data_IF_996938183364
#
_entry.id   IF_996938183364
#
_cell.length_a   1.000
_cell.length_b   1.000
_cell.length_c   1.000
_cell.angle_alpha   90.00
_cell.angle_beta   90.00
_cell.angle_gamma   90.00
#
_symmetry.space_group_name_H-M   'P 1'
#
loop_
_entity.id
_entity.type
_entity.pdbx_description
1 polymer ?
#
# COMPACT_ATOMS: atom_id res chain seq x y z
N UNK A 1 -18.44 26.55 -0.22
CA UNK A 1 -18.99 25.90 -1.27
C UNK A 1 -18.08 25.58 -2.34
N UNK A 2 -17.82 26.63 -2.89
CA UNK A 2 -17.28 26.74 -4.00
C UNK A 2 -15.58 25.87 -4.73
N UNK A 3 -15.06 26.61 -3.47
CA UNK A 3 -13.64 25.60 -2.81
C UNK A 3 -13.89 24.02 -2.81
N UNK A 4 -14.55 23.50 -2.28
CA UNK A 4 -14.39 22.00 -2.44
C UNK A 4 -15.18 21.47 -4.24
N UNK A 5 -15.86 22.39 -4.65
CA UNK A 5 -16.19 21.93 -6.10
C UNK A 5 -14.73 22.09 -6.88
N UNK A 6 -13.71 23.05 -6.64
CA UNK A 6 -12.62 23.56 -7.43
C UNK A 6 -11.68 22.51 -7.04
N UNK A 7 -11.77 22.14 -5.71
CA UNK A 7 -10.57 20.87 -5.43
C UNK A 7 -11.19 19.42 -6.07
N UNK A 8 -12.25 19.59 -5.76
CA UNK A 8 -12.73 18.16 -6.70
C UNK A 8 -12.62 18.12 -8.23
N UNK A 9 -12.71 19.68 -9.10
CA UNK A 9 -12.37 19.37 -10.38
C UNK A 9 -10.69 19.72 -10.52
N UNK A 10 -9.59 20.35 -9.79
CA UNK A 10 -8.72 20.10 -9.95
C UNK A 10 -7.84 18.60 -9.51
N UNK A 11 -8.98 17.72 -8.65
CA UNK A 11 -8.66 16.70 -7.98
C UNK A 11 -7.51 16.73 -7.19
N UNK A 12 -7.70 17.80 -6.49
CA UNK A 12 -6.62 18.24 -4.95
C UNK A 12 -7.46 17.84 -3.55
N UNK A 13 -7.47 16.10 -3.93
CA UNK A 13 -7.91 15.38 -2.91
C UNK A 13 -7.50 13.74 -3.09
N UNK A 14 -8.01 13.01 -2.45
CA UNK A 14 -7.73 11.70 -2.03
C UNK A 14 -8.71 10.65 -1.92
N UNK A 15 -8.39 9.26 -2.13
CA UNK A 15 -9.63 8.41 -1.67
C UNK A 15 -9.18 7.64 -0.68
N UNK A 16 -9.72 7.33 0.33
CA UNK A 16 -9.72 6.07 1.22
C UNK A 16 -10.89 4.63 1.22
N UNK A 17 -10.29 3.67 1.80
CA UNK A 17 -10.94 2.52 2.22
C UNK A 17 -12.22 2.63 3.49
N UNK A 18 -12.08 3.92 3.95
CA UNK A 18 -13.36 4.45 4.95
C UNK A 18 -12.55 5.05 6.09
N UNK A 19 -11.09 4.87 6.15
CA UNK A 19 -10.08 5.55 7.38
C UNK A 19 -10.22 7.40 6.78
N UNK A 20 -10.34 7.55 8.68
CA UNK A 20 -9.63 9.22 8.24
C UNK A 20 -8.57 9.38 8.52
N UNK A 21 -7.92 9.83 7.52
CA UNK A 21 -6.38 10.50 7.70
C UNK A 21 -6.12 11.55 7.15
N UNK A 22 -5.05 12.14 7.49
CA UNK A 22 -4.51 13.39 6.97
C UNK A 22 -3.35 13.03 6.30
N UNK A 23 -3.75 13.44 4.34
CA UNK A 23 -2.49 12.79 3.09
C UNK A 23 -2.29 14.68 2.20
N UNK A 24 -0.63 14.69 2.75
CA UNK A 24 -0.56 16.09 1.71
C UNK A 24 0.33 15.46 1.11
N UNK A 25 0.35 15.80 -0.24
CA UNK A 25 1.54 15.64 -1.51
C UNK A 25 1.71 16.36 -2.40
N UNK A 26 2.93 16.64 -2.65
CA UNK A 26 3.55 17.91 -3.63
C UNK A 26 4.91 17.77 -4.25
N UNK A 27 4.99 18.51 -5.26
CA UNK A 27 6.32 18.00 -5.91
C UNK A 27 6.57 19.38 -6.26
N UNK A 28 8.13 19.13 -6.13
CA UNK A 28 8.96 20.52 -6.53
C UNK A 28 9.51 20.45 -7.90
N UNK A 29 9.92 21.33 -8.39
CA UNK A 29 10.44 21.19 -9.74
C UNK A 29 11.91 22.15 -9.67
N UNK A 30 12.89 21.35 -10.14
CA UNK A 30 14.22 22.49 -10.54
C UNK A 30 14.20 23.45 -11.20
N UNK A 31 13.59 23.11 -12.46
CA UNK A 31 13.06 24.12 -12.90
C UNK A 31 11.85 24.10 -13.49
N UNK A 32 11.38 25.55 -13.13
CA UNK A 32 9.96 26.07 -12.96
C UNK A 32 9.33 25.52 -14.31
N UNK A 33 7.47 25.28 -13.98
CA UNK A 33 6.67 24.39 -15.02
C UNK A 33 5.88 25.27 -15.25
N UNK A 34 5.02 25.12 -16.12
CA UNK A 34 3.76 24.95 -16.38
C UNK A 34 2.66 24.41 -15.67
N UNK A 35 1.84 24.35 -14.95
CA UNK A 35 0.71 24.10 -14.36
C UNK A 35 -0.60 24.66 -15.36
N UNK A 36 -1.04 23.35 -16.00
CA UNK A 36 -2.69 23.70 -16.75
C UNK A 36 -3.64 23.63 -16.11
N UNK A 37 -4.40 24.47 -15.90
CA UNK A 37 -5.89 24.33 -15.53
C UNK A 37 -6.48 22.92 -16.04
N UNK A 38 -6.64 22.55 -17.06
CA UNK A 38 -7.40 21.44 -17.44
C UNK A 38 -6.64 20.75 -18.61
N UNK A 39 -6.91 19.60 -18.78
CA UNK A 39 -5.75 18.98 -19.69
C UNK A 39 -5.62 19.28 -20.86
N UNK A 40 -4.55 19.51 -21.07
CA UNK A 40 -3.76 20.26 -22.73
C UNK A 40 -3.80 19.40 -23.56
N UNK A 41 -4.23 18.36 -23.86
CA UNK A 41 -4.57 17.11 -24.88
C UNK A 41 -6.00 17.42 -24.90
N UNK A 42 -6.65 17.71 -24.61
CA UNK A 42 -8.22 17.65 -24.44
C UNK A 42 -8.32 19.40 -25.15
N UNK A 43 -8.14 20.09 -24.33
CA UNK A 43 -8.57 21.79 -24.63
C UNK A 43 -7.38 22.12 -24.70
N UNK A 44 -6.75 22.53 -26.42
CA UNK A 44 -5.55 22.66 -26.63
C UNK A 44 -5.32 23.98 -26.25
N UNK A 45 -6.64 25.39 -25.87
CA UNK A 45 -6.08 26.86 -25.14
C UNK A 45 -6.16 26.57 -23.41
N UNK A 46 -5.74 25.63 -23.27
CA UNK A 46 -5.46 25.25 -21.68
C UNK A 46 -4.83 26.14 -21.48
N UNK A 47 -5.25 27.26 -20.35
CA UNK A 47 -4.64 28.22 -19.60
C UNK A 47 -3.74 27.39 -18.62
N UNK A 48 -2.16 28.03 -18.15
CA UNK A 48 -1.79 27.53 -17.60
C UNK A 48 -0.92 29.16 -16.36
N UNK A 49 -0.61 28.27 -15.46
CA UNK A 49 0.71 28.88 -14.36
C UNK A 49 2.05 28.76 -14.28
N UNK A 50 3.08 29.26 -14.27
CA UNK A 50 4.49 29.39 -14.73
C UNK A 50 4.51 28.99 -12.68
N UNK A 51 4.77 27.66 -12.50
CA UNK A 51 5.39 27.54 -11.06
C UNK A 51 6.48 26.52 -10.43
N UNK A 52 6.97 26.76 -9.89
CA UNK A 52 8.19 25.83 -8.85
C UNK A 52 7.40 24.70 -8.13
N UNK A 53 6.14 24.63 -7.55
CA UNK A 53 5.59 23.51 -7.02
C UNK A 53 4.18 23.40 -7.31
N UNK A 54 4.07 21.77 -7.22
CA UNK A 54 2.33 21.84 -7.78
C UNK A 54 2.17 20.35 -6.71
N UNK A 55 0.49 20.19 -6.45
CA UNK A 55 0.09 19.62 -5.52
C UNK A 55 -0.86 18.25 -6.22
N UNK A 56 -1.09 17.13 -5.32
CA UNK A 56 -1.64 16.34 -6.04
C UNK A 56 -3.34 16.35 -7.13
N UNK A 57 -3.32 15.90 -7.92
CA UNK A 57 -4.09 16.11 -9.16
C UNK A 57 -3.35 17.48 -9.86
N UNK A 58 -2.77 17.92 -9.81
CA UNK A 58 -2.19 18.62 -10.87
C UNK A 58 -1.92 18.07 -12.41
N UNK A 59 -1.41 18.90 -13.04
CA UNK A 59 -1.03 18.32 -14.38
C UNK A 59 0.16 19.35 -14.41
N UNK A 60 1.34 19.13 -14.68
CA UNK A 60 2.44 19.96 -14.75
C UNK A 60 3.14 19.73 -16.39
N UNK A 61 3.73 20.44 -16.95
CA UNK A 61 4.88 20.22 -18.19
C UNK A 61 6.36 20.67 -17.29
N UNK A 62 7.36 19.96 -17.31
CA UNK A 62 8.35 20.96 -16.66
C UNK A 62 9.82 20.16 -17.75
N UNK A 63 11.03 20.63 -18.07
CA UNK A 63 11.92 20.19 -18.44
C UNK A 63 13.00 19.11 -17.67
N UNK A 64 12.43 19.20 -16.58
CA UNK A 64 13.24 18.46 -15.00
C UNK A 64 13.39 16.79 -16.06
N UNK A 65 14.40 16.37 -15.34
CA UNK A 65 14.70 15.18 -15.55
C UNK A 65 14.38 13.82 -14.32
N UNK A 66 14.06 14.93 -13.11
CA UNK A 66 13.54 14.38 -11.71
C UNK A 66 12.49 14.97 -11.55
N UNK A 67 12.06 14.97 -10.24
CA UNK A 67 11.48 16.01 -9.35
C UNK A 67 11.02 15.29 -7.88
N UNK A 68 11.47 15.94 -7.10
CA UNK A 68 10.94 16.11 -6.17
C UNK A 68 9.47 15.95 -5.04
N UNK A 69 9.25 14.98 -5.06
CA UNK A 69 8.07 14.09 -4.37
C UNK A 69 7.85 14.48 -2.70
N UNK A 70 7.33 15.67 -2.30
CA UNK A 70 7.23 15.73 -1.05
C UNK A 70 6.00 15.12 -0.15
N UNK A 71 5.49 14.22 0.43
CA UNK A 71 4.43 13.57 1.65
C UNK A 71 4.38 13.75 2.81
N UNK A 72 3.30 14.26 3.44
CA UNK A 72 2.61 13.81 5.11
C UNK A 72 1.54 13.25 4.87
N UNK A 73 1.65 12.40 6.37
CA UNK A 73 0.59 11.78 6.22
C UNK A 73 0.46 11.74 8.55
N UNK A 74 -0.56 11.81 8.11
CA UNK A 74 -1.50 11.31 9.43
C UNK A 74 -2.45 10.41 10.22
N UNK A 75 -2.45 9.62 9.91
CA UNK A 75 -3.19 8.56 10.17
C UNK A 75 -3.68 8.58 11.81
N UNK A 76 -5.44 7.64 12.08
CA UNK A 76 -6.03 7.50 13.13
C UNK A 76 -4.99 5.79 13.43
N UNK A 77 -4.63 5.23 12.75
CA UNK A 77 -3.83 4.04 13.08
C UNK A 77 -2.03 3.77 12.75
N UNK A 78 -1.58 3.04 13.44
CA UNK A 78 0.23 3.18 13.09
C UNK A 78 0.18 3.16 11.36
N UNK A 79 0.95 2.94 10.76
CA UNK A 79 1.12 3.29 9.49
C UNK A 79 2.28 2.31 8.96
N UNK A 80 1.55 0.97 8.57
CA UNK A 80 2.11 -0.07 8.00
C UNK A 80 3.73 0.21 6.35
N UNK A 81 2.82 1.39 5.93
CA UNK A 81 3.88 1.66 4.68
C UNK A 81 3.05 2.77 3.74
N UNK A 82 4.33 3.30 3.19
CA UNK A 82 3.46 4.37 2.33
C UNK A 82 4.83 3.67 1.03
N UNK A 83 3.49 3.82 0.27
CA UNK A 83 4.63 3.70 -1.11
C UNK A 83 4.29 4.52 -2.60
N UNK A 84 5.69 5.39 -2.63
CA UNK A 84 5.63 6.20 -4.05
C UNK A 84 5.72 5.58 -5.25
N UNK A 85 4.75 5.97 -5.74
CA UNK A 85 4.38 5.32 -7.17
C UNK A 85 4.73 5.91 -8.58
N UNK A 86 5.36 6.07 -9.83
CA UNK A 86 4.93 6.77 -11.11
C UNK A 86 4.25 5.35 -12.02
N UNK A 87 3.03 5.96 -12.02
CA UNK A 87 1.87 5.08 -12.98
C UNK A 87 2.26 3.60 -12.43
N UNK A 88 1.90 2.17 -12.25
CA UNK A 88 2.19 1.02 -11.41
C UNK A 88 3.12 0.44 -10.92
N UNK A 89 4.75 1.29 -11.38
CA UNK A 89 5.94 1.14 -10.80
C UNK A 89 6.04 1.69 -9.35
N UNK A 90 5.91 0.84 -8.39
CA UNK A 90 6.50 1.98 -6.89
C UNK A 90 7.95 1.97 -7.06
N UNK A 91 8.12 2.84 -6.60
CA UNK A 91 9.72 3.66 -7.14
C UNK A 91 10.99 3.54 -5.41
N UNK A 92 9.18 4.18 -4.01
CA UNK A 92 9.70 3.74 -3.06
C UNK A 92 8.86 3.19 -2.09
N UNK A 93 9.11 2.74 -1.11
CA UNK A 93 8.35 2.11 0.17
C UNK A 93 8.82 2.58 1.09
N UNK A 94 8.49 3.65 1.64
CA UNK A 94 8.34 4.12 3.01
C UNK A 94 8.20 3.93 4.40
N UNK A 95 8.74 3.46 5.51
CA UNK A 95 8.36 2.91 6.72
C UNK A 95 8.62 3.90 8.07
N UNK A 96 8.09 3.82 8.88
CA UNK A 96 8.29 4.27 9.73
C UNK A 96 9.18 4.03 11.06
N UNK A 97 9.35 2.72 10.52
CA UNK A 97 10.57 1.64 11.40
C UNK A 97 11.18 0.45 10.37
N UNK A 98 12.65 0.41 10.76
CA UNK A 98 13.34 0.06 10.45
C UNK A 98 13.48 -2.14 10.79
N UNK A 99 14.23 -2.62 10.53
CA UNK A 99 14.70 -3.82 10.27
C UNK A 99 15.22 -4.21 12.19
N UNK A 100 15.95 -3.35 12.80
CA UNK A 100 16.69 -3.37 13.87
C UNK A 100 14.88 -3.00 14.83
N UNK A 101 13.44 -2.47 14.56
CA UNK A 101 12.97 -2.54 15.51
C UNK A 101 12.01 -3.59 14.97
N UNK A 102 12.27 -4.72 14.76
CA UNK A 102 11.22 -5.78 14.26
C UNK A 102 11.23 -6.85 15.54
N UNK A 103 10.02 -6.94 15.33
CA UNK A 103 9.94 -7.93 16.64
C UNK A 103 9.30 -9.60 16.40
N UNK A 104 8.76 -10.48 17.07
CA UNK A 104 8.14 -11.91 16.53
C UNK A 104 6.63 -11.30 16.44
N UNK A 105 5.98 -10.66 15.59
CA UNK A 105 5.04 -10.10 14.99
C UNK A 105 5.06 -10.58 13.51
N UNK A 106 4.29 -11.59 13.25
CA UNK A 106 4.31 -11.85 11.89
C UNK A 106 2.89 -11.81 10.76
N UNK A 107 2.88 -10.68 10.00
CA UNK A 107 1.63 -10.32 9.08
C UNK A 107 1.34 -11.39 7.94
N UNK A 108 0.57 -12.17 7.78
CA UNK A 108 -0.36 -12.72 6.22
C UNK A 108 -1.17 -12.26 5.86
N UNK A 109 -0.76 -11.69 4.60
CA UNK A 109 -1.55 -10.86 3.87
C UNK A 109 -2.40 -11.64 2.59
N UNK A 110 -3.38 -11.67 2.25
CA UNK A 110 -4.14 -12.39 0.97
C UNK A 110 -4.73 -11.17 0.54
N UNK A 111 -4.49 -11.20 -1.20
CA UNK A 111 -5.00 -9.82 -1.45
C UNK A 111 -5.29 -10.37 -2.97
N UNK A 112 -6.20 -9.26 -3.68
CA UNK A 112 -6.32 -9.13 -5.81
C UNK A 112 -7.49 -9.68 -6.00
N UNK A 113 -7.29 -10.35 -7.39
CA UNK A 113 -8.74 -10.58 -7.53
C UNK A 113 -8.56 -11.73 -8.65
N UNK A 114 -9.64 -12.50 -9.25
CA UNK A 114 -9.07 -13.47 -10.66
C UNK A 114 -9.16 -12.54 -11.72
N UNK A 115 -9.81 -11.83 -11.81
CA UNK A 115 -9.62 -10.89 -13.31
C UNK A 115 -10.65 -9.68 -13.57
N UNK A 116 -10.34 -8.72 -14.03
CA UNK A 116 -11.04 -7.70 -14.80
C UNK A 116 -12.74 -7.97 -14.79
N UNK A 117 -13.53 -7.56 -13.96
CA UNK A 117 -15.04 -7.18 -14.38
C UNK A 117 -15.66 -7.85 -13.39
N UNK A 118 -16.47 -8.28 -13.63
CA UNK A 118 -18.26 -8.83 -12.79
C UNK A 118 -17.71 -10.44 -12.29
N UNK A 119 -17.50 -10.75 -11.25
CA UNK A 119 -17.47 -12.51 -11.04
C UNK A 119 -15.73 -12.58 -11.06
N UNK A 120 -15.07 -11.31 -10.31
CA UNK A 120 -13.75 -11.48 -10.25
C UNK A 120 -13.15 -11.90 -8.69
N UNK A 121 -13.90 -12.85 -7.99
CA UNK A 121 -14.05 -13.11 -6.52
C UNK A 121 -13.05 -14.51 -6.80
N UNK A 122 -12.11 -14.16 -5.51
CA UNK A 122 -10.92 -14.89 -5.47
C UNK A 122 -11.36 -15.17 -3.97
N UNK A 123 -11.64 -17.13 -3.75
CA UNK A 123 -11.64 -17.67 -2.91
C UNK A 123 -10.04 -18.28 -2.32
N UNK A 124 -10.08 -17.83 -0.90
CA UNK A 124 -8.84 -18.30 -0.18
C UNK A 124 -9.52 -19.24 0.98
N UNK A 125 -8.74 -20.32 0.64
CA UNK A 125 -8.77 -21.48 1.76
C UNK A 125 -7.55 -21.80 2.47
N UNK A 126 -7.41 -22.02 3.24
CA UNK A 126 -5.97 -22.60 3.52
C UNK A 126 -5.54 -22.60 4.97
N UNK A 127 -4.41 -22.55 5.72
CA UNK A 127 -3.73 -22.60 6.94
C UNK A 127 -2.22 -22.23 6.67
N UNK A 128 -2.33 -21.61 7.43
CA UNK A 128 -0.67 -21.12 8.19
C UNK A 128 -0.38 -21.51 9.43
N UNK A 129 0.55 -22.56 9.65
CA UNK A 129 1.43 -23.56 10.52
C UNK A 129 2.56 -22.38 10.64
N UNK A 130 3.15 -22.50 12.35
CA UNK A 130 3.90 -21.75 12.95
C UNK A 130 4.99 -22.90 13.99
N UNK A 131 5.44 -23.99 12.77
CA UNK A 131 6.15 -25.26 13.37
C UNK A 131 6.89 -24.76 14.17
N UNK A 132 7.07 -25.28 15.68
CA UNK A 132 8.18 -25.11 16.92
C UNK A 132 8.23 -23.78 17.11
N UNK A 133 7.35 -22.73 17.00
CA UNK A 133 6.38 -21.70 17.53
C UNK A 133 5.49 -21.86 18.33
N UNK A 134 4.93 -20.60 19.31
CA UNK A 134 2.98 -20.39 19.84
C UNK A 134 3.01 -19.70 19.23
N UNK A 135 1.71 -18.98 18.67
CA UNK A 135 0.87 -17.89 18.89
C UNK A 135 0.24 -17.51 20.34
N UNK A 136 1.01 -16.63 20.96
CA UNK A 136 0.26 -16.07 21.97
C UNK A 136 -1.07 -15.01 21.70
N UNK A 137 -0.85 -14.41 20.63
CA UNK A 137 -1.94 -13.44 20.24
C UNK A 137 -2.41 -13.71 18.84
N UNK A 138 -3.54 -13.34 17.97
CA UNK A 138 -4.16 -13.11 16.86
C UNK A 138 -4.62 -11.84 16.84
N UNK A 139 -4.54 -10.88 15.49
CA UNK A 139 -5.02 -10.37 15.50
C UNK A 139 -5.65 -10.32 13.87
N UNK A 140 -6.97 -9.91 13.23
CA UNK A 140 -7.42 -10.06 12.21
C UNK A 140 -7.50 -8.45 11.36
N UNK A 141 -7.48 -8.98 9.74
CA UNK A 141 -6.98 -7.15 9.02
C UNK A 141 -8.11 -7.89 7.88
N UNK A 142 -9.16 -7.12 8.29
CA UNK A 142 -10.34 -6.69 6.62
C UNK A 142 -11.17 -7.82 6.92
N UNK A 143 -11.32 -8.91 7.97
CA UNK A 143 -11.84 -9.95 8.65
C UNK A 143 -13.54 -10.00 8.95
N UNK A 144 -14.49 -8.94 7.68
CA UNK A 144 -15.52 -8.83 8.12
C UNK A 144 -17.03 -9.19 7.10
N UNK A 145 -16.47 -10.72 7.25
CA UNK A 145 -17.33 -11.48 6.95
C UNK A 145 -17.92 -12.63 8.31
N UNK A 146 -18.41 -12.11 9.26
CA UNK A 146 -18.21 -13.61 10.04
C UNK A 146 -18.94 -14.78 10.06
N UNK A 147 -19.32 -15.34 9.25
CA UNK A 147 -19.69 -16.68 8.95
C UNK A 147 -18.43 -17.38 8.35
N UNK A 148 -17.28 -16.47 8.10
CA UNK A 148 -16.13 -17.20 7.36
C UNK A 148 -14.93 -17.64 8.37
N UNK A 149 -14.34 -18.38 8.19
CA UNK A 149 -13.26 -18.80 9.20
C UNK A 149 -12.30 -17.62 9.24
N UNK A 150 -11.74 -17.50 10.46
CA UNK A 150 -10.24 -16.73 10.54
C UNK A 150 -10.07 -16.65 11.72
N UNK A 151 -9.40 -18.08 12.37
CA UNK A 151 -9.29 -18.29 13.74
C UNK A 151 -8.12 -19.42 14.28
N UNK A 152 -7.71 -19.08 15.06
CA UNK A 152 -6.19 -19.68 15.89
C UNK A 152 -7.05 -21.45 16.02
N UNK A 153 -6.24 -22.40 15.88
CA UNK A 153 -6.41 -23.94 16.12
C UNK A 153 -5.30 -24.31 17.12
N UNK A 154 -5.33 -24.86 17.88
CA UNK A 154 -4.64 -25.34 18.94
C UNK A 154 -3.23 -24.08 18.89
N UNK A 155 -1.98 -24.26 19.07
CA UNK A 155 -0.87 -23.35 19.95
C UNK A 155 -0.50 -22.71 18.80
N UNK A 156 -0.45 -23.31 17.08
CA UNK A 156 0.72 -23.01 16.22
C UNK A 156 -0.26 -22.68 14.94
N UNK A 157 -1.52 -22.87 14.61
CA UNK A 157 -2.41 -22.72 13.53
C UNK A 157 -3.03 -21.89 13.13
N UNK A 158 -3.31 -21.03 12.28
CA UNK A 158 -4.32 -20.38 11.86
C UNK A 158 -4.90 -20.75 10.68
N UNK A 159 -6.30 -21.30 10.75
CA UNK A 159 -7.02 -21.41 9.92
C UNK A 159 -7.94 -20.15 9.25
N UNK A 160 -8.05 -20.42 7.71
CA UNK A 160 -8.27 -19.24 7.06
C UNK A 160 -9.45 -19.49 6.03
N UNK A 161 -10.79 -19.07 5.98
CA UNK A 161 -11.93 -18.58 4.77
C UNK A 161 -11.77 -17.65 4.02
N UNK A 162 -11.64 -17.02 2.90
CA UNK A 162 -12.05 -15.58 2.67
C UNK A 162 -12.41 -15.07 1.39
N UNK A 163 -12.60 -13.85 1.12
CA UNK A 163 -13.14 -13.48 -0.49
C UNK A 163 -12.45 -12.54 -0.69
N UNK A 164 -11.47 -12.56 -1.55
CA UNK A 164 -11.07 -10.65 -2.30
C UNK A 164 -11.43 -10.60 -3.57
N UNK A 165 -11.95 -9.25 -3.73
CA UNK A 165 -12.28 -9.07 -5.09
C UNK A 165 -11.13 -7.60 -5.53
N UNK A 166 -10.14 -7.88 -5.22
CA UNK A 166 -9.27 -6.87 -5.85
C UNK A 166 -8.94 -5.75 -4.23
N UNK A 167 -9.20 -6.13 -3.34
CA UNK A 167 -8.98 -5.23 -1.88
C UNK A 167 -8.21 -6.80 -1.43
N UNK A 168 -7.94 -6.56 0.05
CA UNK A 168 -7.01 -7.57 0.73
C UNK A 168 -7.55 -7.67 2.00
N UNK A 169 -6.85 -9.36 2.50
CA UNK A 169 -7.42 -9.13 4.30
C UNK A 169 -6.16 -9.80 4.62
N UNK A 170 -6.24 -10.68 5.65
CA UNK A 170 -4.95 -10.77 6.43
C UNK A 170 -5.38 -11.12 7.63
N UNK A 171 -4.44 -11.61 9.24
CA UNK A 171 -4.18 -11.72 10.35
C UNK A 171 -2.58 -11.23 10.45
N UNK A 172 -2.48 -10.87 11.92
CA UNK A 172 -1.17 -10.62 12.26
C UNK A 172 -0.96 -12.04 13.79
N UNK A 173 0.58 -12.36 13.72
CA UNK A 173 0.19 -13.62 14.86
C UNK A 173 1.34 -12.61 15.74
N UNK A 174 1.53 -12.68 17.11
CA UNK A 174 2.52 -12.85 17.79
C UNK A 174 3.32 -14.08 18.35
N UNK A 175 4.21 -14.64 18.37
CA UNK A 175 4.98 -15.44 18.18
C UNK A 175 5.83 -15.57 19.54
N UNK A 176 6.02 -16.63 20.35
CA UNK A 176 7.16 -17.03 21.12
C UNK A 176 7.92 -18.97 20.50
N UNK A 177 8.98 -18.75 21.25
CA UNK A 177 9.53 -20.10 20.59
C UNK A 177 10.07 -20.07 18.97
N UNK A 178 10.37 -18.95 18.73
CA UNK A 178 10.57 -18.86 17.28
C UNK A 178 12.04 -19.02 16.96
N UNK A 179 13.24 -19.40 17.73
CA UNK A 179 14.45 -19.31 17.68
C UNK A 179 15.45 -20.56 16.30
N UNK A 180 14.13 -21.82 16.51
CA UNK A 180 14.33 -22.80 15.05
C UNK A 180 13.20 -22.97 14.26
N UNK A 181 12.05 -21.91 14.21
CA UNK A 181 10.40 -22.31 13.63
C UNK A 181 10.78 -21.41 12.57
N UNK A 182 9.88 -22.84 11.64
CA UNK A 182 9.69 -22.33 10.30
C UNK A 182 7.44 -22.03 10.36
N UNK A 183 7.69 -21.28 9.07
CA UNK A 183 6.66 -21.13 8.75
C UNK A 183 5.65 -22.17 7.46
N UNK A 184 4.48 -22.49 7.45
CA UNK A 184 3.92 -22.86 5.96
C UNK A 184 2.72 -22.55 6.15
N UNK A 185 2.09 -22.07 4.83
CA UNK A 185 1.35 -21.46 4.51
C UNK A 185 0.56 -22.13 2.90
N UNK A 186 -0.44 -23.40 3.48
CA UNK A 186 -1.15 -24.03 2.44
C UNK A 186 -2.68 -23.42 1.91
N UNK A 187 -2.93 -23.30 0.86
CA UNK A 187 -4.14 -22.77 0.44
C UNK A 187 -4.75 -23.85 -1.29
N UNK A 188 -5.62 -23.16 -1.49
CA UNK A 188 -5.54 -23.75 -2.43
C UNK A 188 -5.52 -23.31 -3.72
N UNK A 189 -4.61 -22.22 -3.51
CA UNK A 189 -3.96 -21.58 -4.63
C UNK A 189 -2.54 -21.58 -5.06
N UNK A 190 -1.93 -22.65 -3.81
CA UNK A 190 -0.44 -22.29 -4.01
C UNK A 190 -0.01 -22.46 -2.32
N UNK A 191 1.37 -22.87 -2.22
CA UNK A 191 1.57 -23.06 -0.80
C UNK A 191 3.15 -22.36 -0.80
N UNK A 192 3.32 -21.38 0.78
CA UNK A 192 4.84 -20.99 0.91
C UNK A 192 5.07 -21.71 2.27
N UNK A 193 6.80 -21.68 2.05
CA UNK A 193 7.00 -22.23 3.69
C UNK A 193 8.58 -21.63 3.58
N UNK A 194 8.99 -21.50 4.65
CA UNK A 194 10.46 -21.38 4.65
C UNK A 194 10.74 -21.16 6.45
N UNK A 195 11.79 -20.29 6.87
CA UNK A 195 12.69 -19.98 8.08
C UNK A 195 11.96 -19.19 8.70
N UNK A 196 11.03 -19.10 10.06
CA UNK A 196 10.93 -17.95 10.75
C UNK A 196 11.96 -17.01 10.36
N UNK A 197 13.14 -17.19 10.83
CA UNK A 197 14.22 -16.34 10.80
C UNK A 197 14.66 -15.70 9.33
N UNK A 198 13.77 -16.13 8.32
CA UNK A 198 13.93 -15.41 6.87
C UNK A 198 12.99 -14.42 6.44
N UNK A 199 11.80 -14.63 8.03
CA UNK A 199 11.21 -13.07 7.22
C UNK A 199 11.25 -11.83 7.77
N UNK A 200 11.79 -11.10 6.98
CA UNK A 200 11.97 -9.47 7.24
C UNK A 200 11.10 -8.67 7.16
N UNK A 201 12.04 -7.75 6.76
CA UNK A 201 10.94 -6.49 6.85
C UNK A 201 10.44 -6.71 5.13
N UNK A 202 10.68 -7.16 4.34
CA UNK A 202 10.62 -7.50 3.08
C UNK A 202 9.30 -8.58 2.78
N UNK A 203 9.02 -8.74 1.79
CA UNK A 203 8.08 -9.42 1.74
C UNK A 203 8.08 -10.70 1.00
N UNK A 204 8.14 -11.73 1.72
CA UNK A 204 7.95 -13.07 1.17
C UNK A 204 6.52 -13.33 0.52
N UNK A 205 6.74 -13.68 -0.51
CA UNK A 205 5.43 -13.48 -1.66
C UNK A 205 5.41 -14.84 -2.64
N UNK A 206 4.50 -15.56 -2.01
CA UNK A 206 3.43 -16.47 -2.82
C UNK A 206 2.44 -15.54 -3.76
N UNK A 207 2.91 -15.73 -5.80
CA UNK A 207 2.03 -15.06 -6.41
C UNK A 207 0.96 -16.88 -7.11
N UNK A 208 -0.60 -16.17 -6.94
CA UNK A 208 -1.06 -17.24 -7.31
C UNK A 208 -1.74 -17.18 -8.29
N UNK A 209 -1.22 -16.41 -9.52
CA UNK A 209 -1.65 -15.65 -10.82
C UNK A 209 -2.54 -14.38 -10.82
N UNK A 210 -3.73 -14.26 -11.78
CA UNK A 210 -4.77 -13.70 -11.58
C UNK A 210 -4.06 -12.05 -11.44
N UNK A 211 -5.33 -11.06 -11.13
CA UNK A 211 -4.79 -9.59 -10.52
C UNK A 211 -4.28 -9.04 -9.48
N UNK A 212 -2.90 -9.01 -8.93
CA UNK A 212 -2.30 -8.93 -7.93
C UNK A 212 -2.75 -9.87 -6.81
N UNK A 213 -3.25 -11.45 -7.59
CA UNK A 213 -3.38 -12.55 -6.17
C UNK A 213 -2.40 -12.74 -5.77
N UNK A 214 -2.37 -12.72 -4.57
CA UNK A 214 -0.42 -13.33 -3.76
C UNK A 214 -1.14 -13.34 -2.49
N UNK A 215 -0.26 -13.74 -1.51
CA UNK A 215 -0.08 -13.97 -0.61
C UNK A 215 1.13 -13.12 -0.46
N UNK A 216 1.19 -12.61 0.77
CA UNK A 216 2.69 -11.90 1.37
C UNK A 216 3.29 -11.75 2.82
N UNK A 217 3.80 -12.00 2.87
CA UNK A 217 4.13 -12.51 4.57
C UNK A 217 5.63 -11.48 4.82
N UNK A 218 5.38 -11.16 6.25
CA UNK A 218 6.08 -10.08 6.61
C UNK A 218 6.22 -9.56 7.82
N UNK A 219 7.66 -9.05 8.18
CA UNK A 219 7.64 -8.97 9.73
C UNK A 219 7.38 -7.75 10.01
N UNK A 220 6.67 -7.24 11.15
CA UNK A 220 6.65 -5.98 11.66
C UNK A 220 6.76 -5.94 13.44
N UNK A 221 7.21 -4.96 13.92
CA UNK A 221 7.63 -4.94 15.32
C UNK A 221 6.50 -5.08 15.89
N UNK A 222 7.15 -5.35 17.38
CA UNK A 222 5.84 -6.21 18.36
C UNK A 222 4.90 -4.97 18.23
N UNK A 223 5.01 -3.75 18.55
CA UNK A 223 4.48 -2.60 18.45
C UNK A 223 4.86 -1.65 17.50
N UNK A 224 4.01 -0.32 16.51
CA UNK A 224 4.30 -0.19 16.02
C UNK A 224 3.85 1.40 16.15
N UNK A 225 4.53 2.20 17.02
CA UNK A 225 3.82 3.48 17.07
C UNK A 225 3.81 4.76 16.41
N UNK A 226 4.22 4.27 15.17
CA UNK A 226 4.53 5.62 13.49
C UNK A 226 3.31 5.91 13.32
N UNK A 227 2.22 6.70 13.82
CA UNK A 227 1.07 6.99 13.03
C UNK A 227 0.98 8.68 11.97
N UNK A 228 2.25 9.05 12.56
CA UNK A 228 2.68 10.00 11.30
C UNK A 228 3.86 9.80 10.64
N UNK A 229 3.95 9.96 9.04
CA UNK A 229 4.98 9.86 8.12
C UNK A 229 5.60 11.58 7.50
N UNK A 230 6.48 11.91 7.02
CA UNK A 230 6.77 12.53 6.26
C UNK A 230 8.21 12.04 5.22
N UNK A 231 8.19 12.72 4.47
CA UNK A 231 9.59 12.07 3.39
C UNK A 231 9.33 12.85 2.37
N UNK A 232 10.46 13.29 1.82
CA UNK A 232 10.74 13.40 -0.01
C UNK A 232 11.09 12.53 -0.57
N UNK A 233 10.86 12.44 -1.95
CA UNK A 233 11.06 10.90 -2.40
C UNK A 233 11.89 11.88 -3.74
N UNK A 234 12.95 11.48 -4.31
CA UNK A 234 13.04 11.81 -5.55
C UNK A 234 13.05 10.69 -6.89
N UNK A 235 12.10 11.13 -7.56
CA UNK A 235 11.37 10.43 -8.78
C UNK A 235 11.73 11.02 -10.30
N UNK A 236 12.34 9.87 -10.79
CA UNK A 236 12.82 10.00 -11.87
C UNK A 236 11.67 9.88 -12.82
N UNK A 237 11.52 10.84 -14.14
CA UNK A 237 10.74 11.52 -14.86
C UNK A 237 10.76 10.79 -16.65
N UNK A 238 9.83 9.53 -16.68
CA UNK A 238 9.99 8.97 -18.22
C UNK A 238 10.14 9.92 -18.92
N UNK A 239 10.90 9.92 -20.26
CA UNK A 239 10.25 10.85 -21.61
C UNK A 239 9.78 10.24 -22.72
N UNK A 240 9.04 11.10 -22.97
CA UNK A 240 7.53 11.05 -23.77
C UNK A 240 6.37 10.37 -23.73
N UNK A 241 5.86 10.16 -22.15
CA UNK A 241 4.95 9.94 -21.66
C UNK A 241 4.55 11.27 -20.48
N UNK A 242 3.13 10.35 -19.73
CA UNK A 242 2.71 11.22 -19.03
C UNK A 242 3.40 9.88 -17.43
N UNK A 243 4.03 11.02 -16.19
CA UNK A 243 4.30 10.32 -15.15
C UNK A 243 3.02 10.44 -14.39
N UNK A 244 2.18 9.73 -13.78
CA UNK A 244 1.51 9.87 -12.87
C UNK A 244 2.11 9.69 -11.47
N UNK A 245 2.57 10.62 -10.86
CA UNK A 245 3.07 10.46 -9.87
C UNK A 245 1.85 10.54 -8.52
N UNK A 246 2.08 9.19 -7.52
CA UNK A 246 1.17 9.33 -6.13
C UNK A 246 1.51 8.67 -5.22
N UNK A 247 0.72 8.35 -4.55
CA UNK A 247 1.40 7.58 -3.25
C UNK A 247 0.17 6.79 -2.83
N UNK A 248 0.48 5.83 -2.07
CA UNK A 248 -0.62 4.30 -1.69
C UNK A 248 -0.30 4.40 0.02
N UNK A 249 -1.06 4.81 0.97
CA UNK A 249 -0.82 4.76 2.42
C UNK A 249 -1.53 3.05 2.64
N UNK A 250 -0.91 2.41 3.48
CA UNK A 250 -1.67 1.42 4.10
C UNK A 250 -1.18 1.53 5.40
N UNK A 251 -2.27 1.25 6.31
CA UNK A 251 -2.53 1.16 7.62
C UNK A 251 -2.72 0.03 8.39
N UNK A 252 -2.28 -0.17 9.60
CA UNK A 252 -1.98 -1.28 10.17
C UNK A 252 -3.61 -1.92 10.40
N UNK A 253 -3.96 -1.46 10.18
CA UNK A 253 -6.05 -1.88 10.46
C UNK A 253 -6.62 -2.36 9.55
N UNK A 254 -5.75 -2.07 8.49
CA UNK A 254 -5.81 -2.62 7.01
C UNK A 254 -6.84 -2.03 6.39
N UNK A 255 -6.79 -0.24 6.50
CA UNK A 255 -6.93 0.38 5.70
C UNK A 255 -5.79 1.21 4.24
N UNK A 256 -6.57 1.68 3.61
CA UNK A 256 -5.83 2.45 2.84
C UNK A 256 -6.54 3.82 2.69
N UNK A 257 -5.16 4.68 1.57
CA UNK A 257 -5.65 6.27 1.40
C UNK A 257 -5.04 6.19 0.00
N UNK A 258 -4.99 6.92 -0.96
CA UNK A 258 -4.51 7.15 -2.50
C UNK A 258 -4.48 8.05 -2.53
N UNK A 259 -3.83 9.25 -3.00
CA UNK A 259 -3.34 10.58 -3.47
C UNK A 259 -3.91 10.52 -5.34
N UNK A 260 -4.64 11.42 -5.82
CA UNK A 260 -4.88 12.14 -6.65
C UNK A 260 -2.99 12.14 -7.32
N UNK A 261 -3.35 11.78 -8.38
CA UNK A 261 -1.69 11.82 -9.30
C UNK A 261 -1.51 13.18 -9.32
N UNK A 262 -0.45 13.61 -9.55
CA UNK A 262 0.36 14.26 -9.84
C UNK A 262 0.83 13.73 -11.68
N UNK A 263 0.51 14.91 -12.63
CA UNK A 263 0.20 14.20 -13.89
C UNK A 263 1.49 15.53 -14.26
N UNK A 264 2.41 14.44 -14.14
CA UNK A 264 4.10 15.03 -14.79
C UNK A 264 4.39 15.13 -15.74
N UNK A 265 5.16 15.40 -16.99
CA UNK A 265 5.56 15.20 -18.50
C UNK A 265 6.30 15.95 -19.08
N UNK A 266 6.95 15.61 -19.79
CA UNK A 266 8.51 16.96 -20.21
C UNK A 266 7.68 17.04 -21.77
#
# INVERSE_FOLDING_TARGET
RDGIFECLRRRHHYGTTGTRLFLDVRADLTTDGKCYHDDPNVFPDAGFDTVSQVMMGDIVQTDDAEITLALEVSALSPIERVEVRNGLEVVETLRGFSEKELGERIRVVWSGAEYRGRGRETNWKGRARFDGASIQRMEKINAWNHERRLEQHGRDVVAFDAITTGNFGGFDVWLEDVADARFSIETNLGALNGALSEIGLEETVLDAGGLERKIRVFRLPKSNPHRTLSAQVKVPLKPDRDNPLWVCVTTEDGFQAWSSPIYAFR
#
